data_IF_992769710329
#
_entry.id   IF_992769710329
#
_cell.length_a   1.000
_cell.length_b   1.000
_cell.length_c   1.000
_cell.angle_alpha   90.00
_cell.angle_beta   90.00
_cell.angle_gamma   90.00
#
_symmetry.space_group_name_H-M   'P 1'
#
loop_
_entity.id
_entity.type
_entity.pdbx_description
1 polymer ?
#
# COMPACT_ATOMS: atom_id res chain seq x y z
N UNK A 1 46.01 -37.32 -41.46
CA UNK A 1 45.16 -36.85 -41.15
C UNK A 1 45.06 -36.06 -40.00
N UNK A 2 45.64 -35.93 -38.89
CA UNK A 2 45.88 -35.42 -37.72
C UNK A 2 46.42 -33.60 -38.00
N UNK A 3 47.33 -32.98 -38.75
CA UNK A 3 47.73 -31.98 -38.51
C UNK A 3 46.68 -31.01 -38.84
N UNK A 4 45.42 -31.25 -39.31
CA UNK A 4 44.26 -29.92 -39.96
C UNK A 4 43.34 -30.24 -39.03
N UNK A 5 43.41 -31.16 -38.47
CA UNK A 5 42.44 -31.36 -36.91
C UNK A 5 42.91 -30.63 -35.65
N UNK A 6 44.17 -29.94 -35.69
CA UNK A 6 44.59 -29.23 -34.34
C UNK A 6 44.71 -27.83 -34.49
N UNK A 7 44.60 -26.85 -35.93
CA UNK A 7 43.84 -25.60 -35.72
C UNK A 7 42.56 -25.64 -35.42
N UNK A 8 41.67 -26.25 -35.97
CA UNK A 8 40.28 -26.51 -35.38
C UNK A 8 40.05 -26.67 -34.59
N UNK A 9 40.20 -27.77 -33.68
CA UNK A 9 40.04 -28.24 -32.67
C UNK A 9 40.75 -26.70 -31.45
N UNK A 10 41.71 -26.05 -31.93
CA UNK A 10 41.83 -24.90 -31.36
C UNK A 10 41.14 -23.79 -31.13
N UNK A 11 40.53 -23.55 -32.65
CA UNK A 11 39.79 -23.03 -32.52
C UNK A 11 38.18 -23.26 -31.67
N UNK A 12 37.79 -24.15 -31.84
CA UNK A 12 36.49 -24.58 -31.23
C UNK A 12 36.81 -24.29 -29.72
N UNK A 13 37.61 -24.60 -29.26
CA UNK A 13 38.23 -24.44 -27.58
C UNK A 13 37.96 -22.71 -27.62
N UNK A 14 38.91 -22.39 -28.22
CA UNK A 14 38.73 -20.57 -28.36
C UNK A 14 37.16 -20.15 -28.46
N UNK A 15 36.66 -20.66 -29.25
CA UNK A 15 35.22 -20.62 -28.95
C UNK A 15 34.36 -21.01 -27.94
N UNK A 16 34.70 -22.10 -27.38
CA UNK A 16 34.03 -22.37 -26.09
C UNK A 16 34.16 -21.89 -24.80
N UNK A 17 35.47 -21.49 -24.95
CA UNK A 17 35.93 -20.31 -23.41
C UNK A 17 35.59 -18.58 -24.54
N UNK A 18 35.42 -18.41 -25.16
CA UNK A 18 34.80 -16.97 -25.41
C UNK A 18 33.37 -17.09 -24.99
N UNK A 19 32.65 -17.67 -25.66
CA UNK A 19 31.22 -18.57 -25.32
C UNK A 19 31.18 -18.99 -23.41
N UNK A 20 31.84 -19.06 -22.78
CA UNK A 20 31.68 -19.76 -21.45
C UNK A 20 32.00 -18.22 -20.94
N UNK A 21 32.65 -17.57 -21.23
CA UNK A 21 33.54 -15.66 -20.76
C UNK A 21 32.18 -15.32 -20.96
N UNK A 22 31.53 -14.93 -21.83
CA UNK A 22 30.60 -14.37 -22.43
C UNK A 22 29.47 -14.91 -20.99
N UNK A 23 28.98 -16.01 -21.06
CA UNK A 23 28.13 -16.51 -20.15
C UNK A 23 28.41 -16.32 -18.67
N UNK A 24 29.57 -16.17 -18.42
CA UNK A 24 29.96 -15.96 -16.72
C UNK A 24 30.29 -14.85 -16.52
N UNK A 25 29.73 -13.72 -17.44
CA UNK A 25 30.27 -12.35 -17.24
C UNK A 25 28.88 -11.87 -16.78
N UNK A 26 28.68 -11.17 -15.75
CA UNK A 26 27.31 -10.77 -15.20
C UNK A 26 27.26 -9.37 -16.12
N UNK A 27 25.91 -9.72 -16.53
CA UNK A 27 25.10 -7.86 -17.28
C UNK A 27 25.51 -7.52 -16.45
N UNK A 28 26.40 -5.66 -16.70
CA UNK A 28 26.57 -4.67 -16.66
C UNK A 28 24.92 -4.05 -15.81
N UNK A 29 24.59 -3.37 -15.05
CA UNK A 29 23.58 -2.85 -13.89
C UNK A 29 23.44 -1.81 -14.64
N UNK A 30 22.02 -1.61 -15.15
CA UNK A 30 21.93 -0.47 -16.35
C UNK A 30 22.39 0.96 -15.08
N UNK A 31 23.14 1.82 -16.15
CA UNK A 31 23.35 2.91 -15.30
C UNK A 31 22.00 3.74 -15.03
N UNK A 32 21.97 4.67 -13.92
CA UNK A 32 20.31 5.56 -14.10
C UNK A 32 20.23 5.99 -15.15
N UNK A 33 19.13 6.50 -15.59
CA UNK A 33 18.84 7.19 -16.72
C UNK A 33 19.37 8.76 -16.23
N UNK A 34 20.69 9.24 -17.02
CA UNK A 34 21.02 10.41 -16.48
C UNK A 34 19.89 11.92 -17.13
N UNK A 35 18.71 11.06 -17.59
CA UNK A 35 17.70 12.53 -17.54
C UNK A 35 16.60 11.79 -17.99
N UNK A 36 15.71 12.13 -16.95
CA UNK A 36 14.02 11.65 -17.34
C UNK A 36 12.88 12.61 -17.80
N UNK A 37 12.12 12.64 -18.75
CA UNK A 37 10.84 13.19 -19.09
C UNK A 37 10.05 12.30 -18.38
N UNK A 38 8.96 12.96 -17.59
CA UNK A 38 8.19 12.69 -17.12
C UNK A 38 6.72 13.36 -17.43
N UNK A 39 6.26 12.70 -18.43
CA UNK A 39 5.11 12.94 -18.94
C UNK A 39 3.78 12.60 -18.50
N UNK A 40 2.73 14.26 -18.18
CA UNK A 40 1.68 14.20 -17.09
C UNK A 40 0.80 15.16 -17.81
N UNK A 41 -0.75 15.36 -17.45
CA UNK A 41 -1.32 15.63 -18.39
C UNK A 41 -1.13 17.42 -17.89
N UNK A 42 -0.42 17.94 -16.86
CA UNK A 42 0.36 19.33 -16.70
C UNK A 42 1.06 20.18 -17.61
N UNK A 43 2.19 18.89 -18.74
CA UNK A 43 3.08 19.07 -19.85
C UNK A 43 4.48 18.31 -19.22
N UNK A 44 4.97 18.04 -19.50
CA UNK A 44 5.67 17.09 -19.85
C UNK A 44 7.01 17.77 -18.25
N UNK A 45 7.45 17.31 -17.66
CA UNK A 45 8.94 17.79 -16.44
C UNK A 45 9.64 16.82 -17.11
N UNK A 46 10.94 18.05 -17.40
CA UNK A 46 12.38 16.94 -17.01
C UNK A 46 13.15 17.02 -15.97
N UNK A 47 13.39 15.85 -15.52
CA UNK A 47 13.85 15.51 -14.26
C UNK A 47 15.39 15.10 -14.93
N UNK A 48 16.41 15.88 -14.27
CA UNK A 48 17.79 15.42 -14.43
C UNK A 48 18.30 14.69 -13.04
N UNK A 49 18.48 13.71 -13.56
CA UNK A 49 18.69 12.61 -11.75
C UNK A 49 20.28 12.50 -12.05
N UNK A 50 21.32 12.56 -12.97
CA UNK A 50 22.77 12.75 -13.14
C UNK A 50 22.78 13.79 -12.10
N UNK A 51 22.24 15.03 -12.31
CA UNK A 51 22.50 16.36 -11.58
C UNK A 51 22.22 15.75 -9.93
N UNK A 52 20.54 15.55 -9.73
CA UNK A 52 20.39 15.08 -8.46
C UNK A 52 21.38 14.50 -7.58
N UNK A 53 21.47 13.63 -8.61
CA UNK A 53 23.03 12.49 -8.15
C UNK A 53 24.31 13.13 -7.47
N UNK A 54 24.40 14.14 -7.94
CA UNK A 54 25.92 15.31 -7.66
C UNK A 54 25.62 15.75 -6.81
N UNK A 55 24.38 15.96 -6.04
CA UNK A 55 24.03 16.61 -4.56
C UNK A 55 25.18 15.63 -3.58
N UNK A 56 24.80 16.15 -1.91
CA UNK A 56 24.31 15.29 -0.85
C UNK A 56 22.72 14.86 -0.84
N UNK A 57 22.55 13.67 -1.55
CA UNK A 57 21.21 13.47 -1.49
C UNK A 57 21.56 11.90 -1.25
N UNK A 58 20.57 10.92 -0.74
CA UNK A 58 20.76 10.03 -0.69
C UNK A 58 19.74 9.14 -1.20
N UNK A 59 19.82 8.20 -1.80
CA UNK A 59 18.88 7.36 -3.26
C UNK A 59 17.49 7.15 -2.52
N UNK A 60 17.49 6.86 -0.98
CA UNK A 60 15.88 6.76 -0.46
C UNK A 60 15.32 7.82 -0.31
N UNK A 61 16.00 8.86 -0.51
CA UNK A 61 15.04 9.80 -0.20
C UNK A 61 14.29 10.18 -1.47
N UNK A 62 14.34 10.05 -2.67
CA UNK A 62 13.61 10.05 -3.38
C UNK A 62 12.78 8.42 -3.87
N UNK A 63 14.14 7.64 -3.60
CA UNK A 63 13.38 6.00 -4.21
C UNK A 63 13.06 5.61 -2.72
N UNK A 64 12.21 6.22 -1.75
CA UNK A 64 12.02 5.27 -0.32
C UNK A 64 11.24 4.20 -0.30
N UNK A 65 10.77 3.71 -1.56
CA UNK A 65 10.20 2.42 -1.41
C UNK A 65 11.26 0.58 -1.48
N UNK A 66 13.19 1.32 -1.79
CA UNK A 66 13.90 0.73 -1.37
C UNK A 66 13.42 0.15 -0.34
N UNK A 67 13.68 0.46 0.72
CA UNK A 67 13.09 -0.56 2.17
C UNK A 67 12.37 -1.46 2.02
N UNK A 68 11.81 -1.93 1.23
CA UNK A 68 10.79 -2.89 1.06
C UNK A 68 10.73 -3.04 -0.46
N UNK A 69 11.60 -2.88 -1.28
CA UNK A 69 11.57 -3.78 -2.77
C UNK A 69 13.31 -3.51 -2.72
N UNK A 70 14.03 -4.55 -3.10
CA UNK A 70 15.15 -4.99 -3.67
C UNK A 70 15.18 -4.61 -4.98
N UNK A 71 14.30 -4.09 -5.80
CA UNK A 71 14.58 -3.46 -7.41
C UNK A 71 13.85 -2.33 -7.51
N UNK A 72 14.49 -1.33 -8.21
CA UNK A 72 14.29 0.14 -8.32
C UNK A 72 12.75 -0.06 -8.94
N UNK A 73 11.51 1.35 -8.20
CA UNK A 73 10.56 0.73 -8.68
C UNK A 73 9.70 2.23 -9.06
N UNK A 74 9.31 2.66 -9.93
CA UNK A 74 8.62 3.81 -10.43
C UNK A 74 7.61 4.21 -9.44
N UNK A 75 7.67 5.63 -8.60
CA UNK A 75 6.34 5.87 -8.40
C UNK A 75 4.97 6.05 -8.11
N UNK A 76 5.42 5.74 -9.56
CA UNK A 76 3.54 5.83 -10.25
C UNK A 76 3.35 3.99 -10.04
N UNK A 77 4.34 3.20 -9.63
CA UNK A 77 4.00 1.56 -8.71
C UNK A 77 2.70 1.50 -7.92
N UNK A 78 3.19 2.73 -6.85
CA UNK A 78 2.78 2.62 -5.48
C UNK A 78 1.67 3.94 -5.32
N UNK A 79 2.04 5.01 -5.99
CA UNK A 79 1.29 5.91 -6.56
C UNK A 79 0.56 6.16 -7.95
N UNK A 80 -0.48 5.76 -7.76
CA UNK A 80 -1.13 5.61 -8.99
C UNK A 80 -2.29 7.10 -9.47
N UNK A 81 -2.36 7.23 -10.78
CA UNK A 81 -2.84 8.41 -11.48
C UNK A 81 -4.01 8.92 -10.22
N UNK A 82 -5.22 7.97 -9.90
CA UNK A 82 -5.93 7.68 -9.52
C UNK A 82 -6.35 6.53 -8.77
N UNK A 83 -6.70 6.38 -7.80
CA UNK A 83 -7.53 4.66 -6.88
C UNK A 83 -8.22 4.61 -7.70
N UNK A 84 -8.65 3.99 -9.07
CA UNK A 84 -10.07 3.88 -9.47
C UNK A 84 -10.16 1.98 -9.22
N UNK A 85 -11.32 1.47 -10.21
CA UNK A 85 -11.44 0.05 -9.69
C UNK A 85 -10.02 -0.08 -11.34
N UNK A 86 -9.48 -0.42 -12.01
CA UNK A 86 -8.20 -0.47 -12.33
C UNK A 86 -7.05 -0.58 -11.56
N UNK A 87 -6.82 0.30 -10.83
CA UNK A 87 -5.68 0.02 -9.92
C UNK A 87 -6.11 -1.05 -9.12
N UNK A 88 -7.56 -1.09 -8.38
CA UNK A 88 -7.65 -2.40 -7.09
C UNK A 88 -7.31 -3.29 -7.87
N UNK A 89 -8.02 -3.60 -9.43
CA UNK A 89 -7.95 -5.06 -10.00
C UNK A 89 -6.36 -5.53 -10.53
N UNK A 90 -5.89 -4.56 -10.45
CA UNK A 90 -4.24 -4.62 -11.61
C UNK A 90 -3.19 -4.65 -10.50
N UNK A 91 -3.45 -3.85 -9.50
CA UNK A 91 -2.25 -3.56 -8.59
C UNK A 91 -0.89 -4.47 -8.12
N UNK A 92 -1.92 -5.82 -7.77
CA UNK A 92 -1.27 -6.77 -7.41
C UNK A 92 0.06 -7.49 -8.23
N UNK A 93 0.07 -6.94 -9.50
CA UNK A 93 0.45 -7.72 -10.61
C UNK A 93 1.64 -6.86 -10.68
N UNK A 94 1.74 -5.89 -10.01
CA UNK A 94 2.94 -4.61 -10.45
C UNK A 94 3.96 -4.72 -9.50
N UNK A 95 3.71 -5.47 -8.09
CA UNK A 95 4.54 -5.55 -7.41
C UNK A 95 5.76 -7.19 -7.00
N UNK A 96 6.96 -7.23 -7.17
CA UNK A 96 7.60 -8.15 -7.01
C UNK A 96 7.63 -8.23 -5.42
N UNK A 97 7.23 -9.76 -5.03
CA UNK A 97 7.35 -10.15 -3.48
C UNK A 97 6.36 -9.67 -2.83
N UNK A 98 5.80 -9.96 -1.31
CA UNK A 98 4.82 -9.78 -0.73
C UNK A 98 5.44 -8.73 0.34
N UNK A 99 6.12 -8.40 0.22
CA UNK A 99 7.54 -7.25 1.21
C UNK A 99 6.00 -5.75 0.59
N UNK A 100 6.35 -5.55 -0.60
CA UNK A 100 5.89 -4.13 -0.84
C UNK A 100 4.01 -4.34 -0.60
N UNK A 101 3.53 -5.64 -0.47
CA UNK A 101 2.15 -5.39 0.06
C UNK A 101 1.81 -4.63 1.49
N UNK A 102 2.92 -4.93 2.03
CA UNK A 102 2.88 -4.65 3.45
C UNK A 102 3.34 -3.02 3.86
N UNK A 103 3.34 -2.11 2.49
CA UNK A 103 3.53 -0.97 2.77
C UNK A 103 1.85 -0.28 3.03
N UNK A 104 1.32 -0.89 2.23
CA UNK A 104 -0.45 -0.51 2.06
C UNK A 104 -1.39 -1.10 3.00
N UNK A 105 -1.29 -2.35 2.80
CA UNK A 105 -2.13 -4.00 4.05
C UNK A 105 -1.06 -3.70 4.86
N UNK A 106 -0.46 -2.97 5.43
CA UNK A 106 0.74 -3.06 7.04
C UNK A 106 0.08 -3.81 8.00
N UNK A 107 -1.21 -3.97 8.19
CA UNK A 107 -2.03 -4.36 8.83
C UNK A 107 -3.39 -5.06 9.02
N UNK A 108 -3.51 -6.30 9.24
CA UNK A 108 -5.04 -7.02 9.05
C UNK A 108 -5.36 -7.67 10.55
N UNK A 109 -6.64 -7.70 10.62
CA UNK A 109 -6.74 -8.06 11.81
C UNK A 109 -7.23 -9.33 11.85
N UNK A 110 -6.92 -10.14 12.38
CA UNK A 110 -7.87 -11.99 12.63
C UNK A 110 -8.80 -11.49 13.76
N UNK A 111 -9.81 -12.76 14.13
CA UNK A 111 -10.09 -13.07 15.11
C UNK A 111 -10.18 -12.28 16.33
N UNK A 112 -11.28 -11.49 16.61
CA UNK A 112 -11.23 -11.17 18.07
C UNK A 112 -10.49 -12.23 18.96
N UNK A 113 -10.14 -11.82 20.00
CA UNK A 113 -9.26 -12.94 20.91
C UNK A 113 -10.64 -13.16 21.81
N UNK A 114 -11.77 -13.64 21.92
CA UNK A 114 -12.46 -13.90 22.81
C UNK A 114 -12.60 -15.08 22.88
N UNK A 115 -13.22 -15.73 23.80
CA UNK A 115 -13.08 -16.92 24.42
C UNK A 115 -14.67 -16.96 25.35
N UNK A 116 -15.47 -17.85 24.35
CA UNK A 116 -17.43 -17.73 24.92
C UNK A 116 -17.50 -18.27 26.49
N UNK A 117 -16.47 -19.52 27.16
CA UNK A 117 -17.36 -19.76 27.93
C UNK A 117 -16.48 -18.93 29.29
N UNK A 118 -15.65 -18.50 28.93
CA UNK A 118 -14.86 -17.26 29.76
C UNK A 118 -15.67 -16.21 30.00
N UNK A 119 -16.44 -15.52 29.07
CA UNK A 119 -17.38 -14.51 28.89
C UNK A 119 -18.76 -15.24 29.32
N UNK A 120 -18.99 -16.63 29.58
CA UNK A 120 -20.11 -17.00 29.97
C UNK A 120 -19.99 -16.56 31.48
N UNK A 121 -18.51 -17.17 32.47
CA UNK A 121 -18.80 -17.20 33.98
C UNK A 121 -18.88 -15.54 34.03
N UNK A 122 -18.43 -14.26 33.42
CA UNK A 122 -18.17 -13.09 33.78
C UNK A 122 -19.27 -12.44 33.67
N UNK A 123 -19.95 -12.58 32.42
CA UNK A 123 -21.22 -11.67 31.92
C UNK A 123 -22.32 -12.67 32.91
N UNK A 124 -23.45 -11.56 32.95
CA UNK A 124 -24.58 -11.46 33.82
C UNK A 124 -25.86 -12.57 33.25
N UNK A 125 -25.57 -13.24 32.11
CA UNK A 125 -26.10 -13.80 31.64
C UNK A 125 -25.90 -14.04 29.97
N UNK A 126 -26.93 -14.55 29.42
CA UNK A 126 -26.87 -14.73 27.33
C UNK A 126 -26.85 -13.52 27.25
N UNK A 127 -28.11 -12.86 27.55
CA UNK A 127 -28.15 -11.27 27.03
C UNK A 127 -27.54 -9.88 27.20
N UNK A 128 -26.54 -10.76 28.00
CA UNK A 128 -25.33 -9.70 28.30
C UNK A 128 -24.53 -9.34 27.05
N UNK A 129 -24.92 -10.03 26.25
CA UNK A 129 -23.96 -10.13 24.68
C UNK A 129 -24.78 -10.27 23.62
N UNK A 130 -25.89 -11.26 23.91
CA UNK A 130 -27.56 -11.17 22.88
C UNK A 130 -29.04 -10.50 23.14
N UNK A 131 -29.42 -10.61 21.96
CA UNK A 131 -30.50 -9.77 22.08
C UNK A 131 -31.23 -9.97 23.10
N UNK A 132 -31.84 -9.22 24.24
CA UNK A 132 -33.07 -9.92 24.80
C UNK A 132 -33.96 -10.14 24.30
N UNK A 133 -34.03 -9.18 23.78
CA UNK A 133 -35.68 -9.40 22.75
C UNK A 133 -35.93 -10.47 21.94
N UNK A 134 -36.57 -11.13 22.49
CA UNK A 134 -36.46 -12.73 21.26
C UNK A 134 -37.25 -12.40 20.13
N UNK A 135 -37.86 -11.40 19.78
CA UNK A 135 -38.41 -11.07 18.67
C UNK A 135 -37.54 -11.00 17.36
N UNK A 136 -36.15 -10.35 17.75
CA UNK A 136 -35.17 -10.14 16.97
C UNK A 136 -34.40 -11.08 17.02
N UNK A 137 -34.16 -11.92 18.11
CA UNK A 137 -33.17 -13.26 18.02
C UNK A 137 -33.95 -14.51 18.71
N UNK A 138 -34.94 -15.39 18.47
CA UNK A 138 -35.93 -16.18 18.69
C UNK A 138 -34.96 -17.21 20.14
N UNK A 139 -33.59 -17.23 19.13
CA UNK A 139 -32.43 -18.34 19.95
C UNK A 139 -31.18 -17.89 19.85
N UNK A 140 -29.82 -17.73 20.98
CA UNK A 140 -29.27 -17.34 20.59
C UNK A 140 -27.97 -17.97 19.23
N UNK A 141 -27.41 -17.13 18.37
CA UNK A 141 -27.23 -17.31 16.90
C UNK A 141 -25.86 -16.74 17.03
N UNK A 142 -25.06 -16.82 16.21
CA UNK A 142 -24.17 -16.13 15.23
C UNK A 142 -24.78 -14.52 15.05
N UNK A 143 -24.26 -13.26 15.26
CA UNK A 143 -24.28 -11.75 14.51
C UNK A 143 -24.51 -11.90 13.67
N UNK A 144 -23.29 -12.62 12.61
CA UNK A 144 -23.26 -12.65 11.35
C UNK A 144 -24.23 -12.97 10.44
N UNK A 145 -25.18 -14.38 11.48
CA UNK A 145 -26.41 -14.98 10.18
C UNK A 145 -27.76 -13.27 9.74
N UNK A 146 -27.19 -12.28 10.50
CA UNK A 146 -28.28 -11.10 10.61
C UNK A 146 -28.04 -9.55 10.25
N UNK A 147 -26.67 -9.56 10.59
CA UNK A 147 -25.16 -8.62 10.72
C UNK A 147 -24.57 -8.26 9.56
N UNK A 148 -25.00 -9.28 8.61
CA UNK A 148 -24.10 -9.70 7.25
C UNK A 148 -24.26 -8.48 6.46
N UNK A 149 -24.55 -7.04 6.70
CA UNK A 149 -24.03 -6.04 5.50
C UNK A 149 -23.01 -5.87 5.76
N UNK A 150 -22.34 -6.10 4.32
CA UNK A 150 -20.65 -5.91 3.77
C UNK A 150 -21.06 -4.45 3.96
N UNK A 151 -20.13 -3.76 4.48
CA UNK A 151 -19.91 -1.88 3.72
C UNK A 151 -19.08 -2.44 2.46
N UNK A 152 -19.63 -2.04 1.16
CA UNK A 152 -19.00 -2.96 -0.19
C UNK A 152 -18.30 -1.75 -0.07
N UNK A 153 -16.79 -2.17 -0.32
CA UNK A 153 -15.58 -1.60 -0.59
C UNK A 153 -15.32 -0.30 -1.37
N UNK A 154 -16.01 -0.41 -2.43
CA UNK A 154 -16.24 0.57 -3.40
C UNK A 154 -17.30 1.56 -3.82
N UNK A 155 -18.42 1.09 -3.30
CA UNK A 155 -19.29 1.79 -3.45
C UNK A 155 -19.82 3.11 -2.37
N UNK A 156 -19.88 4.83 -3.23
CA UNK A 156 -20.08 5.41 -1.89
C UNK A 156 -21.17 5.36 -1.31
N UNK A 157 -21.43 5.70 -0.21
CA UNK A 157 -22.02 5.27 0.85
C UNK A 157 -23.31 5.42 0.79
N UNK A 158 -24.31 5.09 0.33
CA UNK A 158 -25.59 5.34 -0.17
C UNK A 158 -26.58 5.03 1.36
N UNK A 159 -27.23 6.45 1.38
CA UNK A 159 -28.03 6.66 3.22
C UNK A 159 -28.73 5.06 2.92
N UNK A 160 -27.73 4.64 4.19
CA UNK A 160 -28.68 3.37 4.78
C UNK A 160 -30.23 3.67 5.62
N UNK A 161 -30.92 2.57 4.89
CA UNK A 161 -32.24 3.08 5.40
C UNK A 161 -32.45 2.77 6.93
N UNK A 162 -33.25 3.77 7.39
CA UNK A 162 -33.95 3.93 8.59
C UNK A 162 -34.79 2.49 8.83
N UNK A 163 -34.18 1.94 9.95
CA UNK A 163 -34.68 0.21 10.30
C UNK A 163 -33.26 -0.76 9.76
N UNK A 164 -32.23 -0.35 9.21
CA UNK A 164 -31.49 -1.54 8.78
C UNK A 164 -30.36 -1.63 10.35
N UNK A 165 -30.20 -2.89 10.49
CA UNK A 165 -29.41 -3.60 11.19
C UNK A 165 -27.56 -2.56 11.25
N UNK A 166 -26.98 -1.95 12.17
CA UNK A 166 -25.84 -2.39 12.21
C UNK A 166 -24.71 -3.36 11.42
N UNK A 167 -23.59 -2.79 10.65
CA UNK A 167 -22.52 -3.74 10.62
C UNK A 167 -22.09 -4.96 11.24
N UNK A 168 -21.99 -6.17 11.45
CA UNK A 168 -21.59 -6.50 12.19
C UNK A 168 -20.49 -6.07 12.95
N UNK A 169 -19.36 -5.29 12.67
CA UNK A 169 -17.99 -4.45 13.09
C UNK A 169 -18.86 -3.86 13.88
N UNK A 170 -19.91 -2.97 13.77
CA UNK A 170 -20.34 -2.04 14.33
C UNK A 170 -21.24 -2.66 15.47
N UNK A 171 -22.19 -3.57 15.44
CA UNK A 171 -22.55 -4.55 16.46
C UNK A 171 -21.60 -4.84 17.61
N UNK A 172 -20.96 -5.91 17.20
CA UNK A 172 -19.77 -6.19 18.13
C UNK A 172 -18.76 -5.17 18.63
N UNK A 173 -18.59 -3.83 18.35
CA UNK A 173 -18.05 -2.77 18.58
C UNK A 173 -18.38 -2.50 19.88
N UNK A 174 -19.76 -1.92 19.45
CA UNK A 174 -21.02 -1.62 20.70
C UNK A 174 -20.94 -2.45 21.79
N UNK A 175 -21.02 -3.91 21.63
CA UNK A 175 -21.53 -4.82 22.42
C UNK A 175 -20.56 -4.92 23.33
N UNK A 176 -19.19 -5.11 22.80
CA UNK A 176 -17.56 -5.25 23.31
C UNK A 176 -17.38 -3.92 24.33
N UNK A 177 -17.76 -2.61 23.82
CA UNK A 177 -17.51 -1.21 24.86
C UNK A 177 -18.25 -1.29 25.81
N UNK A 178 -19.56 -1.47 25.79
CA UNK A 178 -20.58 -1.98 27.03
C UNK A 178 -19.90 -2.19 28.17
N UNK A 179 -19.18 -3.49 28.49
CA UNK A 179 -18.42 -3.96 29.32
C UNK A 179 -17.32 -3.09 29.69
N UNK A 180 -16.33 -3.41 28.40
CA UNK A 180 -15.23 -3.03 28.59
C UNK A 180 -14.40 -1.50 28.95
N UNK A 181 -15.74 -0.71 28.90
CA UNK A 181 -15.41 0.85 28.93
C UNK A 181 -14.07 1.33 29.52
N UNK A 182 -14.03 0.27 30.68
CA UNK A 182 -12.77 1.02 31.68
C UNK A 182 -11.68 -0.05 30.61
N UNK A 183 -11.23 0.05 30.06
CA UNK A 183 -10.45 -0.22 29.01
C UNK A 183 -10.22 0.49 27.85
N UNK A 184 -11.20 1.54 27.42
CA UNK A 184 -11.10 2.74 27.01
C UNK A 184 -10.82 4.03 27.46
N UNK A 185 -11.29 3.97 28.53
CA UNK A 185 -10.81 5.03 29.41
C UNK A 185 -9.41 4.79 29.98
N UNK A 186 -8.66 3.95 30.02
CA UNK A 186 -7.15 3.19 30.11
C UNK A 186 -6.45 3.67 29.18
N UNK A 187 -7.08 4.40 27.71
CA UNK A 187 -6.57 4.14 26.32
C UNK A 187 -5.93 3.23 26.01
N UNK A 188 -6.66 2.06 26.42
CA UNK A 188 -6.02 0.37 25.91
C UNK A 188 -6.48 0.35 24.25
N UNK A 189 -6.69 1.41 23.25
CA UNK A 189 -7.32 2.07 22.39
C UNK A 189 -6.86 0.96 20.83
N UNK A 190 -5.80 0.18 21.17
CA UNK A 190 -5.15 -0.89 20.25
C UNK A 190 -6.14 -1.73 20.24
N UNK A 191 -6.80 -1.95 18.85
CA UNK A 191 -7.66 -3.10 18.18
C UNK A 191 -6.73 -4.40 18.71
N UNK A 192 -5.41 -4.16 18.91
CA UNK A 192 -4.47 -5.75 19.04
C UNK A 192 -4.90 -6.27 20.70
N UNK A 193 -5.54 -5.49 21.08
CA UNK A 193 -5.87 -5.89 22.70
C UNK A 193 -7.55 -6.35 22.49
N UNK A 194 -8.17 -6.60 21.13
CA UNK A 194 -9.26 -7.21 21.10
C UNK A 194 -9.51 -8.17 19.72
N UNK A 195 -8.14 -8.20 18.59
CA UNK A 195 -8.13 -8.90 17.53
C UNK A 195 -6.85 -9.19 17.95
N UNK A 196 -6.60 -10.27 17.38
CA UNK A 196 -4.96 -10.89 16.96
C UNK A 196 -4.96 -10.73 15.65
N UNK A 197 -3.08 -9.99 15.31
CA UNK A 197 -2.73 -9.41 14.32
C UNK A 197 -2.83 -11.03 13.54
N UNK A 198 -2.80 -10.66 12.24
CA UNK A 198 -2.86 -11.45 11.26
C UNK A 198 -1.45 -11.13 10.57
N UNK A 199 -1.22 -12.53 10.44
CA UNK A 199 0.52 -12.66 9.70
C UNK A 199 0.21 -12.05 8.11
N UNK A 200 1.31 -11.00 7.49
CA UNK A 200 0.78 -10.62 6.32
C UNK A 200 0.49 -12.03 5.10
N UNK A 201 1.78 -13.29 5.40
CA UNK A 201 1.67 -14.63 4.24
C UNK A 201 0.13 -15.10 4.59
N UNK A 202 -0.32 -14.93 5.61
CA UNK A 202 -1.67 -15.49 5.78
C UNK A 202 -2.83 -15.05 5.48
N UNK A 203 -2.79 -13.61 4.92
CA UNK A 203 -3.79 -12.85 4.43
C UNK A 203 -4.89 -13.36 3.55
N UNK A 204 -5.70 -13.04 3.26
CA UNK A 204 -6.42 -13.21 1.93
C UNK A 204 -6.45 -12.67 1.14
N UNK A 205 -5.40 -12.15 0.11
CA UNK A 205 -5.36 -11.13 -0.53
C UNK A 205 -6.30 -10.77 -1.66
N UNK A 206 -7.47 -12.07 -1.91
CA UNK A 206 -8.65 -11.55 -2.60
C UNK A 206 -9.65 -10.86 -1.99
N UNK A 207 -9.61 -10.66 -0.61
CA UNK A 207 -10.76 -9.63 -0.26
C UNK A 207 -9.88 -9.10 1.06
N UNK A 208 -8.77 -8.01 0.94
CA UNK A 208 -8.29 -7.94 2.38
C UNK A 208 -9.10 -6.47 2.87
N UNK A 209 -8.65 -6.06 3.93
CA UNK A 209 -9.77 -4.73 4.53
C UNK A 209 -9.15 -3.57 3.96
N UNK A 210 -10.53 -3.04 3.74
CA UNK A 210 -10.36 -1.72 3.24
C UNK A 210 -9.75 -0.87 4.55
N UNK A 211 -8.73 0.65 3.81
CA UNK A 211 -7.99 1.43 4.35
C UNK A 211 -8.98 1.84 5.93
N UNK A 212 -10.65 2.36 4.91
CA UNK A 212 -11.38 2.88 5.70
C UNK A 212 -11.79 2.67 7.14
N UNK A 213 -11.82 1.24 7.00
CA UNK A 213 -12.18 0.32 8.22
C UNK A 213 -11.32 0.52 9.46
N UNK A 214 -9.79 0.99 9.35
CA UNK A 214 -9.23 1.55 10.56
C UNK A 214 -8.68 2.69 10.33
N UNK A 215 -8.76 3.69 9.09
CA UNK A 215 -8.45 5.19 8.73
C UNK A 215 -10.17 5.80 8.47
N UNK A 216 -10.17 6.94 9.23
CA UNK A 216 -10.59 8.01 9.04
C UNK A 216 -11.36 8.82 7.70
N UNK A 217 -9.45 8.58 7.46
CA UNK A 217 -9.33 9.71 6.11
C UNK A 217 -9.32 8.41 4.73
N UNK A 218 -9.45 9.67 3.82
CA UNK A 218 -9.51 9.61 2.10
C UNK A 218 -8.14 8.53 1.96
N UNK A 219 -8.49 7.47 1.19
CA UNK A 219 -7.44 6.57 0.60
C UNK A 219 -6.31 7.62 -0.08
N UNK A 220 -6.26 8.82 -0.58
CA UNK A 220 -5.78 9.73 -1.52
C UNK A 220 -4.86 10.86 -0.36
N UNK A 221 -5.31 10.17 0.88
CA UNK A 221 -4.83 11.03 2.10
C UNK A 221 -3.56 10.39 2.93
N UNK A 222 -3.90 9.04 2.84
CA UNK A 222 -3.15 7.98 2.88
C UNK A 222 -1.82 7.86 2.31
N UNK A 223 -2.16 7.35 1.28
CA UNK A 223 -1.47 7.25 0.21
C UNK A 223 -1.49 8.51 -1.08
N UNK A 224 -0.87 9.20 -1.40
CA UNK A 224 -0.61 10.49 -2.35
C UNK A 224 -0.84 9.98 -3.57
N UNK A 225 -1.75 10.63 -4.47
CA UNK A 225 -1.45 10.32 -5.88
C UNK A 225 -0.45 10.63 -6.69
N UNK A 226 0.03 10.46 -7.46
CA UNK A 226 1.24 10.02 -8.56
C UNK A 226 1.70 11.99 -8.24
N UNK A 227 0.47 12.94 -8.59
CA UNK A 227 0.56 13.99 -9.37
C UNK A 227 1.10 14.94 -7.55
N UNK A 228 0.11 14.48 -6.62
CA UNK A 228 0.55 15.12 -5.32
C UNK A 228 2.13 14.69 -4.35
N UNK A 229 2.34 13.36 -4.85
CA UNK A 229 3.81 12.60 -4.29
C UNK A 229 4.90 13.43 -5.16
N UNK A 230 4.63 13.99 -6.24
CA UNK A 230 6.12 14.49 -6.94
C UNK A 230 5.88 15.81 -6.35
N UNK A 231 4.56 16.71 -6.69
CA UNK A 231 4.37 17.84 -6.37
C UNK A 231 5.16 17.81 -4.71
N UNK A 232 4.67 16.93 -3.57
CA UNK A 232 5.36 17.03 -2.34
C UNK A 232 6.88 17.05 -2.14
N UNK A 233 7.21 16.18 -3.06
CA UNK A 233 8.78 15.90 -3.06
C UNK A 233 9.93 16.94 -3.65
N UNK A 234 9.14 17.19 -5.13
CA UNK A 234 10.08 18.21 -5.79
C UNK A 234 10.02 19.94 -5.39
N UNK A 235 8.39 20.22 -5.10
CA UNK A 235 8.41 21.64 -4.23
C UNK A 235 9.05 21.60 -3.01
N UNK A 236 8.37 20.10 -2.11
CA UNK A 236 9.00 20.36 -0.87
C UNK A 236 10.65 19.99 -0.40
N UNK A 237 11.43 19.82 -0.82
CA UNK A 237 13.07 19.72 -1.20
C UNK A 237 13.43 21.24 -1.77
N UNK A 238 13.09 21.79 -3.32
CA UNK A 238 13.33 22.68 -3.19
C UNK A 238 13.39 24.19 -1.95
N UNK A 239 12.10 23.95 -1.88
CA UNK A 239 11.61 25.14 -1.01
C UNK A 239 12.72 24.80 0.55
N UNK A 240 12.65 23.61 0.85
CA UNK A 240 13.92 23.65 2.25
C UNK A 240 14.81 24.17 1.74
N UNK A 241 15.69 24.39 0.77
CA UNK A 241 16.95 24.09 0.32
C UNK A 241 16.76 25.45 -0.06
N UNK A 242 15.70 26.14 -0.52
CA UNK A 242 15.78 27.39 -1.24
C UNK A 242 15.91 27.68 -3.01
N UNK A 243 16.53 26.08 -3.36
CA UNK A 243 17.24 26.28 -4.63
C UNK A 243 16.13 25.13 -5.77
N UNK A 244 16.39 25.57 -6.93
CA UNK A 244 15.24 24.80 -8.06
C UNK A 244 14.10 26.06 -8.14
N UNK A 245 13.31 25.78 -9.34
CA UNK A 245 12.49 26.19 -10.15
C UNK A 245 11.37 26.83 -9.15
N UNK A 246 11.01 26.04 -8.30
CA UNK A 246 10.09 26.08 -7.02
C UNK A 246 10.50 27.45 -6.40
N UNK A 247 9.13 28.16 -5.82
CA UNK A 247 9.33 29.70 -5.30
C UNK A 247 8.09 29.50 -4.28
N UNK A 248 7.72 29.95 -2.87
CA UNK A 248 7.36 30.45 -2.16
C UNK A 248 6.48 31.61 -2.40
N UNK A 249 6.12 31.88 -3.75
CA UNK A 249 5.12 33.24 -3.64
C UNK A 249 3.83 32.67 -4.15
N UNK A 250 2.64 33.38 -3.13
CA UNK A 250 1.70 33.01 -3.22
C UNK A 250 0.53 33.09 -4.40
N UNK A 251 1.06 34.62 -5.33
CA UNK A 251 0.71 35.47 -5.98
C UNK A 251 1.26 34.80 -7.48
N UNK A 252 2.17 33.82 -7.56
CA UNK A 252 2.72 33.28 -8.85
C UNK A 252 2.37 32.12 -8.80
N UNK A 253 1.73 31.73 -9.35
CA UNK A 253 1.67 30.31 -9.69
C UNK A 253 2.16 29.95 -11.23
N UNK A 254 3.66 29.88 -10.89
CA UNK A 254 4.08 29.63 -12.20
C UNK A 254 4.75 28.07 -12.72
N UNK A 255 4.12 27.19 -12.88
CA UNK A 255 3.90 25.72 -13.23
C UNK A 255 4.98 25.58 -14.48
N UNK A 256 4.57 26.72 -15.29
CA UNK A 256 5.96 26.40 -16.08
C UNK A 256 7.45 26.73 -16.41
N UNK A 257 8.00 26.96 -14.98
CA UNK A 257 9.22 26.44 -14.02
C UNK A 257 9.41 24.83 -14.14
N UNK A 258 8.37 24.36 -14.05
CA UNK A 258 8.71 22.49 -13.66
C UNK A 258 7.79 21.78 -14.77
N UNK A 259 6.66 22.61 -15.66
CA UNK A 259 6.33 21.71 -16.69
C UNK A 259 6.66 23.15 -18.17
N UNK A 260 6.66 21.78 -18.49
CA UNK A 260 7.24 21.87 -20.67
C UNK A 260 5.74 22.68 -20.98
N UNK A 261 5.46 23.97 -21.84
CA UNK A 261 4.39 23.71 -22.32
C UNK A 261 3.67 22.70 -23.57
N UNK A 262 2.22 22.23 -23.17
CA UNK A 262 2.08 21.69 -23.81
C UNK A 262 1.78 21.96 -25.28
N UNK A 263 1.98 21.74 -26.23
CA UNK A 263 2.10 21.69 -28.06
C UNK A 263 0.44 22.15 -28.02
#
# INVERSE_FOLDING_TARGET
MEKRLRPMAFAVVILAVTAFIGYAVPEAKPSPPKRVLLENPGGPVVFEHARHEGYDLKCVQCHHASKVSTTEVGCGTCHPAEFDQHFVKNHIHWFEGRAACATCHHLEWGKPIFDHALHEEVAGGCDSCHHADKSIEPKEQRCSNCHAIPRSPMAAAKPVPSGTPPSLRDAVHARCRACHEDMFEKELTGCSNCHSRKNMPDVDWNNPTACRECHDKPRESLVPTRKDAFHKQCMGCHKKLGKGPYRDDKDVKDCGRCHLPTR
#
